data_IF_708189349348
#
_entry.id   IF_708189349348
#
_cell.length_a   1.000
_cell.length_b   1.000
_cell.length_c   1.000
_cell.angle_alpha   90.00
_cell.angle_beta   90.00
_cell.angle_gamma   90.00
#
_symmetry.space_group_name_H-M   'P 1'
#
loop_
_entity.id
_entity.type
_entity.pdbx_description
1 polymer ?
#
# COMPACT_ATOMS: atom_id res chain seq x y z
N UNK A 1 -14.15 -11.03 7.54
CA UNK A 1 -13.40 -9.95 8.28
C UNK A 1 -11.94 -9.78 7.90
N UNK A 2 -11.36 -10.26 7.17
CA UNK A 2 -9.50 -9.87 7.43
C UNK A 2 -9.10 -9.28 5.87
N UNK A 3 -10.12 -9.38 5.17
CA UNK A 3 -9.61 -8.55 3.78
C UNK A 3 -10.21 -7.53 3.10
N UNK A 4 -11.54 -7.39 4.07
CA UNK A 4 -12.28 -5.89 3.53
C UNK A 4 -12.12 -4.88 4.23
N UNK A 5 -11.57 -4.75 5.04
CA UNK A 5 -11.52 -3.47 6.35
C UNK A 5 -10.13 -3.00 5.55
N UNK A 6 -8.62 -3.70 4.93
CA UNK A 6 -7.51 -3.50 4.41
C UNK A 6 -8.06 -2.91 3.42
N UNK A 7 -8.33 -3.59 1.84
CA UNK A 7 -9.63 -2.65 1.23
C UNK A 7 -10.10 -1.33 1.24
N UNK A 8 -11.09 -1.11 2.41
CA UNK A 8 -11.63 -0.34 2.73
C UNK A 8 -10.76 0.91 3.77
N UNK A 9 -9.77 0.57 3.93
CA UNK A 9 -8.58 1.64 4.86
C UNK A 9 -7.70 2.09 3.59
N UNK A 10 -7.40 1.07 2.29
CA UNK A 10 -6.92 1.51 0.89
C UNK A 10 -7.67 2.32 0.35
N UNK A 11 -9.11 2.37 0.06
CA UNK A 11 -10.08 3.20 -0.56
C UNK A 11 -10.07 4.74 0.48
N UNK A 12 -10.14 4.27 1.44
CA UNK A 12 -10.01 5.32 2.67
C UNK A 12 -8.86 6.39 2.45
N UNK A 13 -7.87 6.12 2.49
CA UNK A 13 -6.45 6.50 2.10
C UNK A 13 -6.05 7.15 0.87
N UNK A 14 -6.82 6.21 -0.29
CA UNK A 14 -6.30 7.33 -1.84
C UNK A 14 -7.45 7.93 -2.08
N UNK A 15 -8.70 8.09 -1.38
CA UNK A 15 -9.71 9.07 -1.63
C UNK A 15 -9.08 10.47 -0.39
N UNK A 16 -8.83 10.05 0.69
CA UNK A 16 -8.10 11.24 2.05
C UNK A 16 -7.43 11.76 1.14
N UNK A 17 -6.08 11.46 0.21
CA UNK A 17 -5.46 12.39 -0.77
C UNK A 17 -5.74 13.41 -1.60
N UNK A 18 -6.97 13.11 -1.95
CA UNK A 18 -8.01 13.92 -2.34
C UNK A 18 -7.94 15.72 -2.12
N UNK A 19 -8.33 15.42 -0.35
CA UNK A 19 -8.30 16.27 0.37
C UNK A 19 -9.90 16.94 -0.07
N UNK A 20 -10.97 16.74 -0.40
CA UNK A 20 -12.46 17.28 -0.61
C UNK A 20 -13.46 16.55 0.03
N UNK A 21 -13.62 17.42 0.56
CA UNK A 21 -15.21 16.92 1.56
C UNK A 21 -15.66 15.80 1.01
N UNK A 22 -16.41 16.03 -0.17
CA UNK A 22 -17.54 15.27 -0.89
C UNK A 22 -16.81 13.44 -0.52
N UNK A 23 -15.34 13.99 -1.16
CA UNK A 23 -14.34 12.54 -1.43
C UNK A 23 -14.20 12.35 0.02
N UNK A 24 -13.88 12.39 0.52
CA UNK A 24 -13.82 11.79 2.77
C UNK A 24 -15.19 11.64 2.88
N UNK A 25 -16.41 11.95 2.59
CA UNK A 25 -17.27 11.42 3.37
C UNK A 25 -17.77 10.11 2.09
N UNK A 26 -18.10 10.14 1.09
CA UNK A 26 -18.03 9.39 0.16
C UNK A 26 -16.98 7.98 0.33
N UNK A 27 -15.99 8.08 1.08
CA UNK A 27 -15.24 7.31 1.75
C UNK A 27 -15.14 6.76 2.88
N UNK A 28 -16.20 7.60 3.71
CA UNK A 28 -16.36 7.08 5.24
C UNK A 28 -17.69 6.14 4.97
N UNK A 29 -18.18 6.48 3.99
CA UNK A 29 -19.76 6.17 3.60
C UNK A 29 -19.06 4.40 2.98
N UNK A 30 -18.67 4.78 2.03
CA UNK A 30 -17.93 3.57 1.66
C UNK A 30 -17.44 2.10 2.25
N UNK A 31 -16.27 3.27 2.93
CA UNK A 31 -15.27 2.32 4.24
C UNK A 31 -16.58 1.97 5.00
N UNK A 32 -17.15 2.29 5.61
CA UNK A 32 -18.08 1.90 6.60
C UNK A 32 -19.21 0.50 6.05
N UNK A 33 -19.88 1.30 4.68
CA UNK A 33 -20.35 -0.34 3.94
C UNK A 33 -19.60 -1.37 4.26
N UNK A 34 -18.79 -1.05 3.15
CA UNK A 34 -18.40 -2.54 3.25
C UNK A 34 -17.34 -2.76 4.20
N UNK A 35 -17.38 -2.06 5.51
CA UNK A 35 -16.71 -2.96 7.01
C UNK A 35 -17.83 -3.68 7.67
N UNK A 36 -19.14 -2.95 7.41
CA UNK A 36 -20.68 -3.57 7.92
C UNK A 36 -20.85 -4.80 6.99
N UNK A 37 -20.41 -5.36 5.37
CA UNK A 37 -21.23 -6.25 4.65
C UNK A 37 -19.72 -7.05 5.05
N UNK A 38 -18.86 -7.02 5.73
CA UNK A 38 -17.41 -7.73 5.42
C UNK A 38 -17.73 -8.48 7.31
N UNK A 39 -17.92 -7.60 7.89
CA UNK A 39 -18.82 -8.16 9.34
C UNK A 39 -20.19 -8.90 9.11
N UNK A 40 -21.23 -8.67 8.19
CA UNK A 40 -22.04 -9.67 7.86
C UNK A 40 -22.05 -10.45 7.12
N UNK A 41 -20.77 -10.60 6.11
CA UNK A 41 -20.51 -11.50 5.81
C UNK A 41 -19.93 -12.99 6.64
N UNK A 42 -19.52 -12.67 7.31
CA UNK A 42 -18.45 -13.52 8.46
C UNK A 42 -19.80 -14.45 9.50
N UNK A 43 -20.41 -13.37 9.60
CA UNK A 43 -21.75 -14.40 10.10
C UNK A 43 -23.01 -14.95 9.58
N UNK A 44 -22.63 -15.37 8.11
CA UNK A 44 -23.02 -15.83 7.13
C UNK A 44 -22.23 -17.56 7.07
N UNK A 45 -22.85 -18.51 7.93
CA UNK A 45 -22.47 -19.91 8.01
C UNK A 45 -21.85 -20.39 6.80
N UNK A 46 -20.75 -21.37 6.24
CA UNK A 46 -20.07 -21.58 5.18
C UNK A 46 -20.82 -22.72 4.61
N UNK A 47 -21.78 -23.10 4.69
CA UNK A 47 -21.67 -24.83 4.13
C UNK A 47 -22.04 -24.51 2.67
N UNK A 48 -22.38 -23.99 1.95
CA UNK A 48 -22.66 -23.48 0.72
C UNK A 48 -21.66 -22.72 -0.25
N UNK A 49 -21.27 -23.34 -0.94
CA UNK A 49 -20.37 -23.26 -2.42
C UNK A 49 -19.64 -22.03 -2.46
N UNK A 50 -18.94 -21.07 -1.86
CA UNK A 50 -18.24 -20.07 -1.68
C UNK A 50 -17.58 -19.25 -2.37
N UNK A 51 -17.08 -20.22 -3.45
CA UNK A 51 -16.14 -19.47 -4.59
C UNK A 51 -16.61 -17.90 -5.24
N UNK A 52 -18.03 -18.00 -5.70
CA UNK A 52 -18.80 -17.02 -6.10
C UNK A 52 -18.73 -15.69 -5.41
N UNK A 53 -18.73 -15.74 -3.75
CA UNK A 53 -18.52 -14.26 -3.00
C UNK A 53 -17.18 -14.12 -3.09
N UNK A 54 -16.30 -14.84 -3.27
CA UNK A 54 -15.17 -14.49 -3.10
C UNK A 54 -14.79 -13.42 -4.80
N UNK A 55 -15.42 -14.05 -5.87
CA UNK A 55 -15.10 -13.22 -6.85
C UNK A 55 -15.64 -12.28 -7.04
N UNK A 56 -17.55 -12.46 -6.92
CA UNK A 56 -18.15 -11.09 -6.58
C UNK A 56 -17.13 -9.90 -5.20
N UNK A 57 -16.84 -10.38 -4.65
CA UNK A 57 -16.08 -8.95 -3.53
C UNK A 57 -14.45 -9.03 -4.75
N UNK A 58 -14.21 -9.59 -5.07
CA UNK A 58 -13.13 -9.26 -5.85
C UNK A 58 -13.33 -8.17 -7.12
N UNK A 59 -14.20 -8.72 -7.52
CA UNK A 59 -14.77 -8.15 -8.89
C UNK A 59 -15.79 -6.29 -8.33
N UNK A 60 -16.05 -6.34 -7.26
CA UNK A 60 -16.40 -5.37 -6.22
C UNK A 60 -15.64 -4.57 -6.23
N UNK A 61 -14.23 -4.96 -5.45
CA UNK A 61 -12.98 -3.86 -5.41
C UNK A 61 -12.20 -4.25 -6.59
N UNK A 62 -12.18 -4.15 -7.52
CA UNK A 62 -11.65 -3.84 -9.11
C UNK A 62 -12.50 -2.62 -10.07
N UNK A 63 -14.18 -2.84 -9.32
CA UNK A 63 -14.40 -2.02 -10.44
C UNK A 63 -14.61 -0.56 -9.29
N UNK A 64 -14.77 -0.51 -7.66
CA UNK A 64 -13.82 0.67 -7.05
C UNK A 64 -12.86 0.96 -6.85
N UNK A 65 -11.62 0.30 -7.54
CA UNK A 65 -10.54 0.48 -8.10
C UNK A 65 -10.82 1.61 -9.34
N UNK A 66 -11.59 0.76 -10.34
CA UNK A 66 -11.56 1.25 -11.61
C UNK A 66 -12.13 2.78 -11.70
N UNK A 67 -13.36 3.08 -10.78
CA UNK A 67 -14.37 3.95 -10.94
C UNK A 67 -13.09 5.33 -10.31
N UNK A 68 -11.88 5.08 -9.12
CA UNK A 68 -11.68 6.13 -8.39
C UNK A 68 -10.90 6.15 -9.28
N UNK A 69 -9.97 5.68 -10.00
CA UNK A 69 -9.12 5.80 -11.25
C UNK A 69 -9.47 6.56 -12.01
N UNK A 70 -11.13 6.78 -12.38
CA UNK A 70 -11.42 7.33 -13.70
C UNK A 70 -11.84 9.11 -12.67
N UNK A 71 -12.03 9.08 -11.84
CA UNK A 71 -12.30 10.17 -11.40
C UNK A 71 -11.35 11.44 -11.94
N UNK A 72 -11.37 12.30 -11.94
CA UNK A 72 -10.69 13.59 -12.53
C UNK A 72 -10.09 14.07 -10.68
N UNK A 73 -9.06 14.16 -11.13
CA UNK A 73 -8.01 14.37 -9.72
C UNK A 73 -7.29 15.57 -9.73
N UNK A 74 -6.66 16.93 -8.25
CA UNK A 74 -5.92 17.50 -8.71
C UNK A 74 -4.78 16.65 -7.82
N UNK A 75 -3.79 16.13 -8.66
CA UNK A 75 -2.49 15.56 -8.12
C UNK A 75 -2.36 15.82 -6.80
N UNK A 76 -1.83 14.98 -5.79
CA UNK A 76 -1.09 15.23 -4.36
C UNK A 76 -0.28 14.47 -4.31
N UNK A 77 0.77 14.64 -5.15
CA UNK A 77 2.05 13.69 -4.74
C UNK A 77 2.62 13.37 -3.76
N UNK A 78 2.47 13.62 -2.12
CA UNK A 78 2.42 13.55 -1.61
C UNK A 78 1.70 12.84 -0.65
N UNK A 79 0.58 12.75 -0.91
CA UNK A 79 -0.59 11.90 -0.23
C UNK A 79 -0.45 10.58 -0.92
N UNK A 80 -0.37 10.57 -2.72
CA UNK A 80 -0.25 9.41 -3.22
C UNK A 80 1.24 8.88 -3.00
N UNK A 81 2.28 9.23 -2.17
CA UNK A 81 3.52 8.69 -1.87
C UNK A 81 3.15 7.96 -0.51
N UNK A 82 2.47 8.47 0.35
CA UNK A 82 1.92 8.02 1.37
C UNK A 82 0.96 6.77 0.90
N UNK A 83 0.04 6.96 0.33
CA UNK A 83 -0.50 5.76 -0.13
C UNK A 83 -0.03 4.56 -0.44
N UNK A 84 1.13 4.71 -1.16
CA UNK A 84 2.01 3.96 -2.16
C UNK A 84 2.59 3.37 -0.91
N UNK A 85 3.27 3.94 0.11
CA UNK A 85 4.37 3.49 1.29
C UNK A 85 3.30 2.26 2.07
N UNK A 86 1.99 3.06 2.24
CA UNK A 86 1.46 2.00 3.04
C UNK A 86 0.94 0.91 2.26
N UNK A 87 0.34 1.10 1.26
CA UNK A 87 -0.21 -0.31 0.53
C UNK A 87 1.51 -1.32 0.09
N UNK A 88 2.12 -0.90 -0.17
CA UNK A 88 3.38 -1.63 -0.32
C UNK A 88 3.75 -2.22 0.97
N UNK A 89 3.89 -1.88 2.18
CA UNK A 89 3.99 -2.24 3.57
C UNK A 89 3.11 -3.07 4.16
N UNK A 90 2.01 -3.22 3.46
CA UNK A 90 0.41 -3.82 3.64
C UNK A 90 0.68 -5.10 2.74
N UNK A 91 1.15 -4.91 1.21
CA UNK A 91 1.21 -5.99 0.72
C UNK A 91 2.09 -7.61 1.23
N UNK A 92 3.37 -6.52 1.81
CA UNK A 92 4.16 -7.78 2.62
C UNK A 92 3.43 -8.55 3.72
N UNK A 93 3.19 -7.64 4.41
CA UNK A 93 2.18 -7.87 6.04
C UNK A 93 0.97 -9.15 5.19
N UNK A 94 0.44 -8.46 4.51
CA UNK A 94 -1.05 -9.11 3.90
C UNK A 94 -0.12 -10.78 3.40
N UNK A 95 0.77 -11.03 2.77
CA UNK A 95 1.05 -11.99 2.01
C UNK A 95 2.06 -13.02 3.21
N UNK A 96 2.07 -12.10 4.44
CA UNK A 96 2.76 -12.94 5.39
C UNK A 96 1.53 -13.63 5.88
N UNK A 97 0.10 -13.12 6.25
CA UNK A 97 -0.77 -13.33 7.11
C UNK A 97 -1.35 -15.09 6.81
N UNK A 98 -1.23 -15.87 7.72
CA UNK A 98 -2.06 -17.09 7.63
C UNK A 98 -2.84 -17.53 8.60
N UNK A 99 -3.65 -18.88 8.13
CA UNK A 99 -5.10 -19.31 8.84
C UNK A 99 -4.26 -19.28 10.46
N UNK A 100 -5.22 -19.18 11.59
CA UNK A 100 -4.68 -20.33 12.53
C UNK A 100 -4.55 -21.74 12.90
N UNK A 101 -5.48 -21.86 12.02
CA UNK A 101 -5.91 -23.14 11.93
C UNK A 101 -5.25 -24.58 10.94
N UNK A 102 -4.63 -23.86 10.06
CA UNK A 102 -3.88 -24.96 9.19
C UNK A 102 -4.79 -25.87 7.97
N UNK A 103 -6.02 -25.73 8.63
CA UNK A 103 -6.81 -26.57 7.63
C UNK A 103 -7.85 -25.94 6.52
N UNK A 104 -7.36 -24.67 6.41
CA UNK A 104 -7.76 -24.37 4.85
C UNK A 104 -6.99 -23.95 3.93
N UNK A 105 -6.47 -24.65 3.33
CA UNK A 105 -6.12 -24.24 2.09
C UNK A 105 -6.08 -23.02 1.39
N UNK A 106 -7.70 -22.69 1.15
CA UNK A 106 -8.14 -21.70 0.52
C UNK A 106 -7.98 -19.89 1.02
N UNK A 107 -7.40 -20.48 2.36
CA UNK A 107 -6.93 -18.33 3.39
C UNK A 107 -5.66 -18.32 2.62
N UNK A 108 -4.73 -19.17 1.93
CA UNK A 108 -3.48 -19.30 1.74
C UNK A 108 -3.71 -18.42 0.34
N UNK A 109 -4.75 -18.66 -0.40
CA UNK A 109 -4.96 -18.25 -1.39
C UNK A 109 -5.31 -16.86 -1.78
N UNK A 110 -6.21 -16.53 -0.65
CA UNK A 110 -7.32 -15.02 -0.33
C UNK A 110 -5.58 -14.40 0.48
N UNK A 111 -4.76 -14.62 1.28
CA UNK A 111 -3.71 -13.61 1.47
C UNK A 111 -2.12 -13.51 0.09
N UNK A 112 -2.48 -14.39 -0.66
CA UNK A 112 -1.94 -14.06 -2.09
C UNK A 112 -2.49 -12.80 -2.88
N UNK A 113 -3.63 -13.18 -3.34
CA UNK A 113 -4.40 -12.26 -3.98
C UNK A 113 -4.53 -10.87 -3.51
N UNK A 114 -4.78 -10.50 -1.91
CA UNK A 114 -4.94 -9.63 -1.57
C UNK A 114 -3.08 -8.50 -0.95
N UNK A 115 -2.44 -9.30 -0.97
CA UNK A 115 -0.84 -8.86 -1.16
C UNK A 115 -0.63 -8.71 -2.75
N UNK A 116 -1.21 -9.07 -3.56
CA UNK A 116 -1.04 -8.69 -5.11
C UNK A 116 -1.89 -7.53 -5.51
N UNK A 117 -3.07 -7.52 -5.02
CA UNK A 117 -3.46 -6.28 -5.16
C UNK A 117 -3.21 -5.03 -4.66
N UNK A 118 -2.79 -5.58 -3.12
CA UNK A 118 -1.90 -4.21 -2.94
C UNK A 118 -0.78 -3.60 -3.31
N UNK A 119 0.00 -4.78 -3.87
CA UNK A 119 0.96 -4.21 -4.74
C UNK A 119 0.80 -3.45 -5.83
N UNK A 120 -0.24 -4.06 -6.32
CA UNK A 120 -0.81 -3.10 -7.69
C UNK A 120 -1.09 -1.81 -7.48
N UNK A 121 -1.70 -1.33 -6.09
CA UNK A 121 -2.10 -0.17 -5.79
C UNK A 121 -1.31 0.60 -5.43
N UNK A 122 0.09 0.20 -4.49
CA UNK A 122 1.02 0.81 -4.36
C UNK A 122 2.23 1.13 -5.14
N UNK A 123 2.08 0.39 -6.63
CA UNK A 123 2.43 0.49 -8.11
C UNK A 123 1.72 1.94 -8.93
N UNK A 124 0.41 1.71 -8.82
CA UNK A 124 -0.28 2.34 -9.44
C UNK A 124 -0.51 4.19 -8.74
N UNK A 125 -0.40 4.00 -7.53
CA UNK A 125 -0.09 5.33 -6.63
C UNK A 125 1.16 6.31 -7.22
N UNK A 126 2.08 5.04 -6.79
CA UNK A 126 3.41 5.66 -7.25
C UNK A 126 3.53 6.17 -8.44
N UNK A 127 2.69 5.95 -9.38
CA UNK A 127 2.86 6.16 -10.60
C UNK A 127 2.01 7.71 -10.98
N UNK A 128 0.71 7.90 -10.29
CA UNK A 128 0.58 9.22 -10.37
C UNK A 128 1.02 9.83 -9.39
N UNK A 129 1.79 8.98 -8.10
CA UNK A 129 2.48 10.57 -7.64
C UNK A 129 3.68 11.13 -8.70
N UNK A 130 4.31 11.09 -9.32
CA UNK A 130 5.57 11.49 -10.50
C UNK A 130 5.00 11.99 -11.73
N UNK A 131 3.36 11.73 -11.80
CA UNK A 131 2.81 12.70 -12.96
C UNK A 131 2.94 11.80 -14.27
N UNK A 132 2.90 13.31 -15.71
CA UNK A 132 2.58 12.56 -16.54
C UNK A 132 4.20 11.30 -17.12
N UNK A 133 3.83 10.71 -17.59
CA UNK A 133 4.80 9.37 -17.58
C UNK A 133 5.28 9.36 -18.75
N UNK A 134 6.81 9.82 -19.47
CA UNK A 134 7.52 9.35 -20.45
C UNK A 134 7.63 8.14 -20.59
N UNK A 135 7.69 7.57 -22.48
CA UNK A 135 8.19 6.44 -22.48
C UNK A 135 8.92 5.01 -21.99
N UNK A 136 9.73 5.61 -21.55
CA UNK A 136 10.69 4.52 -20.71
C UNK A 136 10.08 4.50 -19.17
N UNK A 137 9.65 4.96 -18.91
CA UNK A 137 8.72 4.99 -17.81
C UNK A 137 7.27 4.01 -17.93
N UNK A 138 7.07 3.99 -18.93
CA UNK A 138 5.38 3.09 -19.12
C UNK A 138 6.20 1.35 -19.03
N UNK A 139 7.18 1.01 -19.84
CA UNK A 139 7.66 0.30 -19.63
C UNK A 139 8.21 -0.06 -18.08
N UNK A 140 9.17 0.47 -17.34
CA UNK A 140 9.02 -0.08 -16.10
C UNK A 140 7.59 -0.07 -15.43
N UNK A 141 6.57 0.91 -15.32
CA UNK A 141 5.57 0.63 -15.21
C UNK A 141 4.79 -0.28 -15.50
N UNK A 142 4.68 -1.19 -16.73
CA UNK A 142 4.21 -2.00 -16.94
C UNK A 142 4.86 -3.29 -16.36
N UNK A 143 6.24 -3.57 -16.52
CA UNK A 143 7.09 -4.61 -15.15
C UNK A 143 6.72 -5.04 -14.34
N UNK A 144 6.82 -3.60 -13.47
CA UNK A 144 6.44 -3.35 -11.74
C UNK A 144 5.00 -3.87 -11.98
N UNK A 145 3.97 -3.43 -12.58
CA UNK A 145 2.50 -3.64 -12.26
C UNK A 145 2.45 -5.22 -12.76
N UNK A 146 3.45 -6.07 -13.23
CA UNK A 146 2.75 -7.34 -13.50
C UNK A 146 3.84 -8.15 -12.46
N UNK A 147 4.84 -7.84 -12.13
CA UNK A 147 6.01 -8.77 -11.32
C UNK A 147 5.76 -8.38 -9.50
N UNK A 148 5.14 -7.16 -9.15
CA UNK A 148 4.52 -7.34 -8.09
C UNK A 148 3.39 -7.69 -7.30
N UNK A 149 2.37 -7.84 -8.48
CA UNK A 149 1.09 -8.65 -7.88
C UNK A 149 1.56 -10.47 -7.98
N UNK A 150 2.31 -10.40 -8.94
CA UNK A 150 3.44 -11.65 -9.16
C UNK A 150 3.60 -12.33 -7.95
N UNK A 151 4.29 -11.55 -7.29
CA UNK A 151 5.76 -12.05 -6.27
C UNK A 151 4.63 -12.46 -5.07
N UNK A 152 3.94 -12.22 -4.64
CA UNK A 152 2.90 -13.01 -3.42
C UNK A 152 2.12 -14.49 -3.91
N UNK A 153 1.91 -14.19 -5.06
CA UNK A 153 1.84 -15.89 -5.23
C UNK A 153 2.98 -16.81 -5.58
N UNK A 154 3.88 -16.43 -6.29
CA UNK A 154 5.30 -17.08 -6.16
C UNK A 154 5.49 -17.35 -4.57
N UNK A 155 5.66 -16.74 -4.20
CA UNK A 155 6.03 -16.81 -2.32
C UNK A 155 5.64 -17.73 -1.62
N UNK A 156 3.95 -17.73 -2.18
CA UNK A 156 2.64 -18.80 -1.78
C UNK A 156 3.57 -20.21 -2.56
N UNK A 157 3.70 -19.82 -3.32
CA UNK A 157 3.81 -21.23 -4.38
C UNK A 157 5.18 -22.28 -4.17
N UNK A 158 6.40 -21.12 -3.98
CA UNK A 158 6.86 -21.76 -3.51
C UNK A 158 7.54 -22.30 -2.02
N UNK A 159 7.04 -21.84 -0.94
CA UNK A 159 6.72 -21.68 0.09
C UNK A 159 5.45 -21.93 0.84
N UNK A 160 4.70 -22.76 0.97
CA UNK A 160 3.06 -23.05 1.17
C UNK A 160 2.81 -22.83 2.15
N UNK A 161 3.61 -23.30 3.02
CA UNK A 161 3.93 -23.05 4.79
C UNK A 161 5.08 -22.50 5.25
N UNK A 162 4.63 -21.58 6.33
CA UNK A 162 5.73 -20.77 6.78
C UNK A 162 6.89 -21.35 7.40
N UNK A 163 7.37 -20.16 6.96
CA UNK A 163 9.31 -21.02 6.97
C UNK A 163 10.38 -19.43 7.52
N UNK A 164 11.05 -19.76 7.72
CA UNK A 164 12.19 -18.58 8.18
C UNK A 164 12.48 -18.13 6.34
N UNK A 165 12.49 -18.92 5.70
CA UNK A 165 12.73 -18.80 4.33
C UNK A 165 11.83 -17.67 3.65
N UNK A 166 10.50 -18.23 4.02
CA UNK A 166 9.52 -17.52 3.42
C UNK A 166 9.31 -15.93 3.87
N UNK A 167 9.52 -15.97 5.76
CA UNK A 167 9.57 -14.85 6.58
C UNK A 167 10.48 -13.73 5.53
N UNK A 168 11.43 -14.27 5.61
CA UNK A 168 12.82 -13.30 4.82
C UNK A 168 12.51 -13.22 3.61
N UNK A 169 12.02 -13.46 2.44
CA UNK A 169 11.74 -13.43 1.53
C UNK A 169 9.98 -12.35 1.06
N UNK A 170 9.24 -12.84 2.04
CA UNK A 170 8.61 -11.77 2.50
C UNK A 170 8.84 -10.36 2.63
N UNK A 171 9.84 -10.29 4.13
CA UNK A 171 10.50 -9.07 4.30
C UNK A 171 11.25 -8.63 2.65
N UNK A 172 11.84 -9.30 2.28
CA UNK A 172 12.72 -8.71 0.95
C UNK A 172 12.12 -8.21 -0.24
N UNK A 173 10.23 -8.69 -0.63
CA UNK A 173 10.28 -8.39 -1.45
C UNK A 173 9.37 -6.68 -0.60
N UNK A 174 8.49 -6.65 0.16
CA UNK A 174 8.29 -5.48 0.83
C UNK A 174 9.87 -4.15 1.19
N UNK A 175 10.50 -5.04 0.84
CA UNK A 175 11.77 -4.02 0.55
C UNK A 175 11.57 -2.95 -0.32
N UNK A 176 11.67 -4.08 -1.68
CA UNK A 176 11.78 -4.28 -2.95
C UNK A 176 11.09 -3.23 -3.40
N UNK A 177 9.50 -3.44 -2.76
CA UNK A 177 8.39 -2.79 -3.03
C UNK A 177 8.02 -1.27 -2.59
N UNK A 178 8.71 -1.21 -2.03
CA UNK A 178 9.01 0.30 -1.25
C UNK A 178 10.30 0.75 -2.08
N UNK A 179 11.59 0.24 -2.38
CA UNK A 179 12.33 0.83 -3.03
C UNK A 179 11.23 1.26 -4.65
N UNK A 180 10.82 0.12 -5.23
CA UNK A 180 10.53 0.77 -6.62
C UNK A 180 9.05 1.26 -6.66
N UNK A 181 8.53 1.47 -5.08
CA UNK A 181 7.31 2.82 -5.14
C UNK A 181 8.22 4.20 -5.02
N UNK A 182 9.42 4.46 -4.68
CA UNK A 182 10.07 5.34 -4.62
C UNK A 182 11.08 6.14 -5.80
N UNK A 183 11.11 4.79 -6.75
CA UNK A 183 11.56 4.90 -8.25
C UNK A 183 10.37 5.15 -9.13
N UNK A 184 9.37 4.71 -8.74
CA UNK A 184 8.02 5.07 -9.84
C UNK A 184 7.74 6.45 -9.14
N UNK A 185 7.94 6.96 -8.27
CA UNK A 185 6.98 8.23 -7.87
C UNK A 185 7.67 9.17 -8.03
N UNK A 186 9.39 8.75 -8.39
CA UNK A 186 10.27 10.25 -9.14
C UNK A 186 10.27 10.41 -10.58
N UNK A 187 9.86 11.95 -10.69
CA UNK A 187 9.31 12.80 -11.39
C UNK A 187 9.99 12.84 -12.97
N UNK A 188 11.47 12.66 -13.41
CA UNK A 188 12.56 12.65 -13.60
C UNK A 188 13.65 11.56 -13.97
N UNK A 189 14.05 10.85 -14.80
CA UNK A 189 15.22 10.22 -15.49
C UNK A 189 16.45 10.48 -14.85
N UNK A 190 16.83 9.61 -14.01
CA UNK A 190 18.09 9.99 -12.95
C UNK A 190 19.27 10.31 -13.78
N UNK A 191 20.39 10.91 -13.32
CA UNK A 191 22.13 11.09 -13.95
C UNK A 191 22.32 9.70 -12.93
N UNK A 192 23.59 9.24 -13.39
CA UNK A 192 23.83 7.96 -12.66
C UNK A 192 24.23 8.00 -10.92
N UNK A 193 23.89 9.27 -10.58
CA UNK A 193 23.95 9.59 -9.14
C UNK A 193 23.10 9.34 -8.17
N UNK A 194 22.19 9.42 -9.04
CA UNK A 194 20.11 8.94 -8.58
C UNK A 194 20.54 7.20 -8.37
N UNK A 195 21.03 6.48 -9.13
CA UNK A 195 21.49 4.89 -8.62
C UNK A 195 21.91 4.78 -7.39
N UNK A 196 22.55 5.59 -6.85
CA UNK A 196 23.08 5.48 -5.25
C UNK A 196 21.99 5.83 -3.96
N UNK A 197 21.39 6.41 -4.58
CA UNK A 197 20.38 6.94 -3.77
C UNK A 197 18.97 5.96 -3.75
N UNK A 198 19.00 4.99 -4.68
CA UNK A 198 18.06 3.63 -4.28
C UNK A 198 18.86 2.49 -3.71
N UNK A 199 19.87 2.48 -3.21
CA UNK A 199 20.56 1.62 -2.46
C UNK A 199 20.78 2.35 -0.82
N UNK A 200 20.93 3.78 -1.03
CA UNK A 200 19.94 4.21 0.50
C UNK A 200 18.60 4.26 0.98
N UNK A 201 17.84 4.03 -0.21
CA UNK A 201 16.73 3.92 0.43
C UNK A 201 16.12 2.07 1.02
N UNK A 202 16.95 1.25 -0.15
CA UNK A 202 17.11 0.20 0.41
C UNK A 202 17.60 0.21 1.71
N UNK A 203 18.98 0.44 2.26
CA UNK A 203 19.55 0.47 3.83
C UNK A 203 18.34 1.00 4.55
N UNK A 204 17.57 2.31 4.42
CA UNK A 204 16.66 2.87 5.07
C UNK A 204 15.34 2.29 5.53
N UNK A 205 15.18 1.64 4.92
CA UNK A 205 13.73 1.03 4.89
C UNK A 205 14.15 -0.56 5.49
N UNK A 206 15.35 -1.15 5.39
CA UNK A 206 15.49 -2.26 5.88
C UNK A 206 15.65 -2.30 7.64
N UNK A 207 16.77 -0.91 7.73
CA UNK A 207 17.06 -1.06 9.35
C UNK A 207 15.45 -0.22 9.70
N UNK A 208 15.02 0.67 9.16
CA UNK A 208 13.71 0.87 9.74
C UNK A 208 12.18 0.37 9.39
N UNK A 209 12.04 -0.75 8.77
CA UNK A 209 10.94 -1.34 8.70
C UNK A 209 10.78 -2.34 10.27
N UNK A 210 11.96 -2.86 10.66
CA UNK A 210 11.43 -3.82 11.74
C UNK A 210 11.85 -2.84 12.87
N UNK A 211 12.47 -1.57 13.27
CA UNK A 211 13.18 -0.79 14.39
C UNK A 211 11.12 0.00 14.69
N UNK A 212 10.21 0.00 13.27
CA UNK A 212 9.29 0.56 13.76
C UNK A 212 8.30 -1.07 14.51
N UNK A 213 8.46 -1.82 13.48
CA UNK A 213 7.16 -3.07 13.32
C UNK A 213 7.49 -3.39 14.80
N UNK A 214 8.87 -3.54 15.47
CA UNK A 214 8.90 -4.46 16.80
C UNK A 214 7.87 -3.74 18.17
N UNK A 215 8.29 -2.27 18.13
CA UNK A 215 7.37 -1.88 19.46
C UNK A 215 5.86 -1.96 18.83
N UNK A 216 5.41 -1.36 18.10
CA UNK A 216 4.05 -1.47 17.61
C UNK A 216 3.39 -2.65 17.88
N UNK A 217 4.76 -3.91 17.07
CA UNK A 217 4.09 -5.48 17.23
C UNK A 217 3.57 -5.75 18.88
N UNK A 218 4.63 -5.35 19.45
CA UNK A 218 4.98 -5.43 20.92
C UNK A 218 3.26 -4.84 21.87
N UNK A 219 3.26 -3.55 21.30
CA UNK A 219 2.01 -2.69 21.80
C UNK A 219 0.92 -3.25 21.57
N UNK A 220 0.74 -3.88 19.97
CA UNK A 220 -0.80 -4.59 19.77
C UNK A 220 -0.65 -5.93 20.65
N UNK A 221 0.00 -6.75 21.21
CA UNK A 221 -0.02 -7.63 21.85
C UNK A 221 -0.45 -7.31 22.96
N UNK A 222 -0.01 -6.54 23.68
CA UNK A 222 -0.26 -5.44 25.39
C UNK A 222 -1.76 -5.28 25.55
N UNK A 223 -1.50 -4.53 24.44
CA UNK A 223 -3.22 -3.57 24.36
C UNK A 223 -4.22 -4.72 23.74
N UNK A 224 -3.88 -5.98 23.45
CA UNK A 224 -4.84 -6.77 22.86
C UNK A 224 -6.16 -6.23 22.06
N UNK A 225 -5.43 -5.22 21.12
CA UNK A 225 -6.27 -4.59 20.03
C UNK A 225 -7.28 -5.72 19.53
N UNK A 226 -6.85 -6.72 19.07
CA UNK A 226 -7.92 -7.64 18.65
C UNK A 226 -9.21 -8.21 19.03
N UNK A 227 -8.90 -8.11 20.32
CA UNK A 227 -10.12 -8.82 21.31
C UNK A 227 -11.20 -7.55 20.98
N UNK A 228 -11.71 -6.68 21.07
CA UNK A 228 -13.11 -6.23 21.03
C UNK A 228 -14.06 -5.95 19.60
N UNK A 229 -12.98 -6.28 18.68
CA UNK A 229 -12.86 -6.85 17.21
C UNK A 229 -13.45 -8.39 16.98
N UNK A 230 -13.18 -8.81 17.32
CA UNK A 230 -13.37 -10.28 17.69
C UNK A 230 -14.85 -10.82 18.10
N UNK A 231 -15.21 -9.65 19.64
CA UNK A 231 -15.93 -9.70 20.50
C UNK A 231 -17.27 -9.21 19.65
N UNK A 232 -16.85 -8.19 18.58
CA UNK A 232 -17.95 -7.33 17.91
C UNK A 232 -18.74 -8.42 16.84
N UNK A 233 -17.56 -9.37 16.24
CA UNK A 233 -17.93 -9.78 15.29
C UNK A 233 -19.02 -11.52 16.20
N UNK A 234 -19.22 -11.77 16.84
CA UNK A 234 -19.57 -12.71 17.77
C UNK A 234 -19.23 -13.72 17.90
N UNK A 235 -17.47 -13.78 17.25
CA UNK A 235 -16.81 -15.34 17.54
C UNK A 235 -15.92 -15.13 18.52
N UNK A 236 -16.05 -16.54 19.17
CA UNK A 236 -15.25 -16.96 20.58
C UNK A 236 -13.92 -16.05 20.24
N UNK A 237 -13.17 -15.13 21.62
CA UNK A 237 -11.79 -15.17 21.56
C UNK A 237 -10.56 -15.51 21.28
N UNK A 238 -10.33 -15.12 20.07
CA UNK A 238 -9.36 -15.86 19.74
C UNK A 238 -8.20 -15.30 20.45
N UNK A 239 -7.08 -16.13 21.49
CA UNK A 239 -6.52 -15.56 22.54
C UNK A 239 -4.62 -15.56 21.87
N UNK A 240 -4.51 -15.68 20.85
CA UNK A 240 -3.10 -15.62 20.42
C UNK A 240 -2.69 -16.04 18.93
N UNK A 241 -3.68 -16.03 17.80
CA UNK A 241 -3.53 -16.42 16.55
C UNK A 241 -4.24 -15.79 15.60
N UNK A 242 -4.85 -14.28 16.16
CA UNK A 242 -5.01 -13.03 15.31
C UNK A 242 -4.27 -12.36 15.58
N UNK A 243 -3.17 -12.01 15.87
CA UNK A 243 -2.36 -10.98 15.91
C UNK A 243 -2.30 -10.66 14.20
N UNK A 244 -1.79 -11.63 13.06
CA UNK A 244 -2.09 -10.53 12.12
C UNK A 244 -2.97 -9.92 11.13
N UNK A 245 -4.05 -10.00 11.54
CA UNK A 245 -4.80 -8.87 11.30
C UNK A 245 -4.43 -7.55 11.79
N UNK A 246 -3.82 -7.56 13.07
CA UNK A 246 -3.40 -6.52 14.13
C UNK A 246 -2.38 -5.55 13.32
N UNK A 247 -1.21 -6.56 12.77
CA UNK A 247 0.13 -5.98 11.97
C UNK A 247 -0.39 -5.42 11.04
N UNK A 248 -1.05 -5.86 10.13
CA UNK A 248 -1.43 -5.15 9.02
C UNK A 248 -1.86 -3.89 8.91
N UNK A 249 -2.93 -3.71 10.17
CA UNK A 249 -2.88 -2.09 10.72
C UNK A 249 -1.67 -1.05 10.58
N UNK A 250 -0.50 -1.99 11.55
CA UNK A 250 0.43 -1.36 11.59
C UNK A 250 1.08 -0.90 10.81
N UNK A 251 0.84 -1.06 9.19
CA UNK A 251 1.61 -0.51 7.92
C UNK A 251 0.99 0.56 8.24
N UNK A 252 0.04 0.93 8.47
CA UNK A 252 -0.73 2.70 8.25
C UNK A 252 0.49 3.35 8.88
N UNK A 253 1.01 3.60 10.44
CA UNK A 253 1.63 4.42 10.74
C UNK A 253 3.15 4.39 10.12
N UNK A 254 3.50 3.06 10.08
CA UNK A 254 4.68 2.69 9.08
C UNK A 254 5.15 3.30 7.82
N UNK A 255 4.00 3.25 6.59
CA UNK A 255 4.31 3.79 5.84
C UNK A 255 3.66 5.04 5.88
N UNK A 256 2.99 5.96 6.55
CA UNK A 256 2.88 7.31 6.62
C UNK A 256 4.13 7.81 7.40
N UNK A 257 5.29 7.55 8.07
CA UNK A 257 6.66 7.55 8.56
C UNK A 257 7.48 7.51 7.83
N UNK A 258 7.37 6.32 6.78
CA UNK A 258 8.23 5.87 5.45
C UNK A 258 8.29 6.94 4.69
N UNK A 259 6.68 7.17 4.46
CA UNK A 259 6.30 8.25 3.05
C UNK A 259 7.36 9.36 3.72
N UNK A 260 7.06 9.95 4.76
CA UNK A 260 7.26 11.51 5.46
C UNK A 260 8.73 11.53 5.32
N UNK A 261 9.88 10.13 5.56
CA UNK A 261 11.20 10.06 5.61
C UNK A 261 11.47 10.24 4.09
N UNK A 262 11.35 9.06 3.35
CA UNK A 262 11.82 8.99 2.08
C UNK A 262 11.40 10.22 1.17
N UNK A 263 10.40 11.04 1.69
CA UNK A 263 9.97 12.19 0.35
C UNK A 263 10.85 13.28 -0.04
N UNK A 264 12.16 13.70 0.53
CA UNK A 264 12.73 13.96 0.19
C UNK A 264 13.90 13.25 -0.78
N UNK A 265 14.21 12.20 -1.32
CA UNK A 265 14.32 11.17 -2.12
C UNK A 265 13.53 11.65 -3.23
N UNK A 266 12.12 12.02 -3.51
CA UNK A 266 11.04 12.01 -4.08
C UNK A 266 11.49 12.97 -4.75
N UNK A 267 10.87 14.23 -4.02
CA UNK A 267 10.95 15.35 -4.54
C UNK A 267 12.06 16.59 -5.02
N UNK A 268 13.14 16.22 -4.10
CA UNK A 268 14.29 17.35 -4.12
C UNK A 268 14.71 17.62 -5.56
N UNK A 269 14.22 16.57 -6.67
CA UNK A 269 14.90 17.02 -8.01
C UNK A 269 13.93 17.73 -9.19
N UNK A 270 13.41 18.40 -8.18
CA UNK A 270 12.40 19.89 -8.78
C UNK A 270 14.00 20.91 -9.07
N UNK A 271 14.45 20.61 -10.41
CA UNK A 271 15.24 21.87 -10.32
C UNK A 271 14.74 23.13 -10.17
N UNK A 272 14.81 23.82 -8.97
CA UNK A 272 14.13 25.45 -9.04
C UNK A 272 14.45 26.10 -10.41
N UNK A 273 12.96 26.19 -11.25
CA UNK A 273 12.67 26.73 -12.17
C UNK A 273 13.37 28.01 -11.80
N UNK A 274 14.41 28.57 -11.93
CA UNK A 274 14.77 29.61 -12.41
C UNK A 274 13.88 30.20 -13.04
N UNK A 275 12.60 31.09 -11.92
CA UNK A 275 11.42 31.90 -12.35
C UNK A 275 12.98 32.87 -12.41
N UNK A 276 12.81 32.71 -14.80
CA UNK A 276 13.86 33.97 -14.91
C UNK A 276 12.91 35.10 -14.56
N UNK A 277 13.50 35.70 -13.73
CA UNK A 277 13.52 37.14 -13.85
C UNK A 277 13.99 37.29 -14.97
N UNK A 278 13.00 37.53 -15.68
CA UNK A 278 13.53 38.35 -17.71
C UNK A 278 14.77 39.15 -16.96
N UNK A 279 15.80 39.09 -17.67
CA UNK A 279 16.98 39.97 -17.80
C UNK A 279 16.19 41.01 -18.09
N UNK A 280 15.27 41.80 -17.96
CA UNK A 280 15.07 42.95 -18.26
C UNK A 280 15.48 43.83 -17.93
N UNK A 281 16.37 44.55 -18.99
CA UNK A 281 16.27 46.31 -19.63
C UNK A 281 16.87 47.10 -18.29
N UNK A 282 18.10 45.93 -17.79
CA UNK A 282 18.45 47.23 -16.93
C UNK A 282 19.25 48.63 -17.91
N UNK A 283 19.49 47.93 -19.44
CA UNK A 283 20.11 48.89 -20.07
C UNK A 283 19.37 50.16 -20.23
N UNK A 284 18.44 50.40 -20.32
CA UNK A 284 16.97 51.14 -20.47
C UNK A 284 17.14 52.53 -19.60
N UNK A 285 17.60 51.96 -18.34
CA UNK A 285 17.81 52.95 -17.06
C UNK A 285 19.02 53.69 -16.45
N UNK A 286 19.87 53.75 -17.72
CA UNK A 286 20.99 54.87 -17.29
C UNK A 286 21.08 55.73 -18.58
N UNK A 287 20.09 56.21 -18.78
CA UNK A 287 20.06 57.31 -20.28
C UNK A 287 19.23 58.62 -19.47
N UNK A 288 18.79 58.92 -18.43
CA UNK A 288 18.19 60.13 -17.84
C UNK A 288 18.93 60.18 -16.95
#
# INVERSE_FOLDING_TARGET
MRWGALIALLLVLVLLARGGRWTTWGVLVSGCAWLAVDVGLDRIDYVSDSAELGIGAAAAALICCAVVMAVPAVPRPNALLAVAMVAAIASGMATATESPTDVEPALNTGSAAVGALLALVAAAAAVQAAGPADRPSVRTTVTVGILAPATPWLLRHIWPQPSGARSLATFAFTVLLVVVVVALARTRPGSRQHRYSYGMVAAVVVVALPVMLWPLALLALVVQIGRPFTELAANTPIHSADADALMIVLAIPMGLILARTLRNFVLTSRPAHRVGIPAGDDAEYRAA
#
